data_IF_273111723865
#
_entry.id   IF_273111723865
#
_cell.length_a   1.000
_cell.length_b   1.000
_cell.length_c   1.000
_cell.angle_alpha   90.00
_cell.angle_beta   90.00
_cell.angle_gamma   90.00
#
_symmetry.space_group_name_H-M   'P 1'
#
loop_
_entity.id
_entity.type
_entity.pdbx_description
1 polymer ?
#
# COMPACT_ATOMS: atom_id res chain seq x y z
N UNK A 1 -11.27 -5.31 6.38
CA UNK A 1 -11.70 -4.26 6.92
C UNK A 1 -13.20 -3.66 6.16
N UNK A 2 -13.98 -3.05 6.89
CA UNK A 2 -15.18 -2.45 6.42
C UNK A 2 -15.33 -1.54 5.43
N UNK A 3 -15.48 -1.81 4.41
CA UNK A 3 -15.32 -0.97 3.16
C UNK A 3 -16.81 -0.69 2.02
N UNK A 4 -16.91 0.43 1.39
CA UNK A 4 -17.69 0.85 0.63
C UNK A 4 -17.42 0.07 -0.65
N UNK A 5 -18.23 -0.53 -1.65
CA UNK A 5 -17.82 -0.99 -2.90
C UNK A 5 -18.98 -1.01 -3.69
N UNK A 6 -18.75 -0.04 -4.45
CA UNK A 6 -19.96 0.47 -5.31
C UNK A 6 -21.32 0.74 -4.72
N UNK A 7 -21.57 1.61 -3.98
CA UNK A 7 -23.03 1.30 -2.95
C UNK A 7 -23.00 0.28 -1.89
N UNK A 8 -21.81 -0.73 -1.86
CA UNK A 8 -22.00 -2.21 -0.69
C UNK A 8 -21.22 -2.28 0.03
N UNK A 9 -21.82 -2.21 1.34
CA UNK A 9 -20.63 -2.61 2.08
C UNK A 9 -20.07 -3.66 3.02
N UNK A 10 -18.68 -4.40 2.50
CA UNK A 10 -18.44 -5.59 2.60
C UNK A 10 -17.08 -5.59 3.76
N UNK A 11 -16.79 -6.70 4.57
CA UNK A 11 -15.64 -7.18 4.94
C UNK A 11 -14.90 -7.57 4.23
N UNK A 12 -15.58 -8.98 3.54
CA UNK A 12 -14.74 -10.11 3.22
C UNK A 12 -14.66 -10.03 1.15
N UNK A 13 -14.09 -9.43 0.99
CA UNK A 13 -13.42 -8.73 -0.43
C UNK A 13 -12.15 -9.58 -0.54
N UNK A 14 -12.24 -10.48 -2.08
CA UNK A 14 -10.85 -10.99 -1.82
C UNK A 14 -9.86 -10.41 -3.09
N UNK A 15 -10.45 -9.69 -4.37
CA UNK A 15 -10.33 -8.62 -4.97
C UNK A 15 -10.75 -7.55 -5.40
N UNK A 16 -10.90 -6.37 -5.48
CA UNK A 16 -11.48 -5.51 -6.09
C UNK A 16 -10.49 -4.06 -7.45
N UNK A 17 -11.37 -3.80 -7.92
CA UNK A 17 -10.52 -2.73 -8.82
C UNK A 17 -11.33 -1.41 -9.36
N UNK A 18 -10.16 -0.57 -8.87
CA UNK A 18 -10.56 0.40 -9.10
C UNK A 18 -9.41 1.13 -9.30
N UNK A 19 -9.68 2.78 -9.75
CA UNK A 19 -8.17 3.67 -9.68
C UNK A 19 -6.97 4.13 -8.74
N UNK A 20 -6.13 4.30 -8.51
CA UNK A 20 -5.08 4.42 -7.44
C UNK A 20 -5.39 5.78 -7.50
N UNK A 21 -5.91 6.01 -6.12
CA UNK A 21 -6.37 7.23 -5.53
C UNK A 21 -5.18 7.81 -4.68
N UNK A 22 -4.35 7.25 -4.04
CA UNK A 22 -2.90 7.23 -3.25
C UNK A 22 -2.68 8.03 -4.47
N UNK A 23 -1.61 9.18 -3.70
CA UNK A 23 -0.21 10.14 -4.40
C UNK A 23 0.73 9.68 -4.68
N UNK A 24 1.18 8.26 -5.02
CA UNK A 24 1.98 7.52 -5.70
C UNK A 24 2.22 7.51 -7.34
N UNK A 25 3.50 7.29 -7.93
CA UNK A 25 3.76 6.79 -8.99
C UNK A 25 2.65 5.98 -9.86
N UNK A 26 1.85 5.13 -8.54
CA UNK A 26 0.34 4.79 -9.63
C UNK A 26 -0.72 5.12 -9.74
N UNK A 27 -0.67 6.42 -8.92
CA UNK A 27 -1.73 7.41 -9.41
C UNK A 27 -2.64 7.49 -10.51
N UNK A 28 -3.71 7.47 -10.22
CA UNK A 28 -4.85 7.32 -11.31
C UNK A 28 -4.69 6.01 -12.51
N UNK A 29 -3.86 5.43 -12.21
CA UNK A 29 -3.66 3.77 -12.67
C UNK A 29 -4.63 3.23 -12.51
N UNK A 30 -5.87 1.75 -13.31
CA UNK A 30 -6.45 1.26 -13.12
C UNK A 30 -5.72 -0.31 -12.19
N UNK A 31 -6.08 -0.17 -11.15
CA UNK A 31 -5.48 -1.08 -10.31
C UNK A 31 -5.94 -2.31 -9.58
N UNK A 32 -5.78 -3.47 -9.45
CA UNK A 32 -6.27 -4.69 -8.80
C UNK A 32 -5.40 -4.47 -7.89
N UNK A 33 -6.49 -4.48 -6.81
CA UNK A 33 -6.56 -4.68 -5.06
C UNK A 33 -6.45 -5.62 -4.66
N UNK A 34 -5.48 -6.41 -3.91
CA UNK A 34 -5.25 -7.77 -3.56
C UNK A 34 -5.59 -7.91 -2.33
N UNK A 35 -5.88 -8.54 -1.30
CA UNK A 35 -6.59 -8.80 -0.23
C UNK A 35 -6.26 -10.08 -0.05
N UNK A 36 -4.93 -10.14 1.06
CA UNK A 36 -4.38 -11.69 1.34
C UNK A 36 -3.49 -12.48 0.17
N UNK A 37 -3.07 -13.32 0.61
CA UNK A 37 -2.47 -14.33 -0.57
C UNK A 37 -3.07 -15.38 -1.52
N UNK A 38 -2.60 -15.45 -2.61
CA UNK A 38 -4.02 -15.77 -3.59
C UNK A 38 -2.85 -16.47 -4.51
N UNK A 39 -3.29 -17.55 -5.39
CA UNK A 39 -2.64 -18.09 -6.54
C UNK A 39 -1.66 -17.01 -7.21
N UNK A 40 -1.01 -16.89 -7.60
CA UNK A 40 -0.55 -15.71 -8.75
C UNK A 40 -0.98 -15.96 -10.26
N UNK A 41 -1.25 -16.91 -10.90
CA UNK A 41 -2.27 -17.20 -12.06
C UNK A 41 -4.03 -16.74 -11.73
N UNK A 42 -4.37 -16.46 -10.85
CA UNK A 42 -5.69 -16.27 -10.53
C UNK A 42 -5.47 -14.52 -10.55
N UNK A 43 -4.44 -14.21 -9.88
CA UNK A 43 -4.31 -12.96 -9.56
C UNK A 43 -3.75 -12.23 -11.33
N UNK A 44 -3.06 -12.93 -11.82
CA UNK A 44 -2.97 -12.80 -13.38
C UNK A 44 -4.14 -12.49 -14.33
N UNK A 45 -4.52 -13.50 -14.01
CA UNK A 45 -6.17 -13.83 -14.62
C UNK A 45 -7.04 -12.38 -14.45
N UNK A 46 -7.33 -12.29 -13.10
CA UNK A 46 -8.17 -10.92 -12.07
C UNK A 46 -7.42 -9.32 -12.81
N UNK A 47 -6.24 -9.60 -13.12
CA UNK A 47 -5.84 -8.37 -13.70
C UNK A 47 -5.31 -8.18 -15.18
N UNK A 48 -5.65 -8.87 -16.18
CA UNK A 48 -6.08 -9.06 -17.44
C UNK A 48 -7.12 -8.72 -17.79
N UNK A 49 -8.19 -9.77 -17.03
CA UNK A 49 -9.60 -9.32 -17.26
C UNK A 49 -10.26 -8.20 -17.19
N UNK A 50 -9.78 -7.46 -16.17
CA UNK A 50 -9.70 -5.97 -15.76
C UNK A 50 -9.38 -5.19 -16.15
N UNK A 51 -7.95 -5.40 -17.02
CA UNK A 51 -7.55 -4.07 -17.62
C UNK A 51 -6.57 -3.40 -16.85
N UNK A 52 -6.11 -4.17 -15.53
CA UNK A 52 -5.10 -3.36 -15.16
C UNK A 52 -3.89 -2.51 -15.42
N UNK A 53 -3.14 -1.92 -14.82
CA UNK A 53 -2.19 -1.16 -15.03
C UNK A 53 -0.85 -1.54 -13.52
N UNK A 54 -1.37 -2.13 -12.38
CA UNK A 54 -0.74 -2.10 -11.18
C UNK A 54 -1.67 -2.87 -10.44
N UNK A 55 -0.88 -3.66 -9.53
CA UNK A 55 -1.41 -4.21 -8.61
C UNK A 55 -0.77 -3.52 -7.10
N UNK A 56 -1.80 -3.80 -7.04
CA UNK A 56 -2.00 -3.26 -5.33
C UNK A 56 -1.75 -4.46 -4.38
N UNK A 57 -1.14 -4.60 -3.51
CA UNK A 57 -0.64 -5.53 -2.87
C UNK A 57 -0.89 -5.40 -1.12
N UNK A 58 -1.56 -5.84 -0.18
CA UNK A 58 -1.75 -5.79 1.00
C UNK A 58 -3.01 -4.86 1.64
N UNK A 59 -4.23 -4.54 0.64
CA UNK A 59 -5.25 -4.21 0.72
C UNK A 59 -5.96 -4.72 1.82
N UNK A 60 -6.44 -3.74 2.65
CA UNK A 60 -7.63 -3.46 3.36
C UNK A 60 -6.35 -3.97 4.98
N UNK A 61 -5.28 -4.30 5.01
CA UNK A 61 -4.81 -4.09 5.78
C UNK A 61 -4.14 -6.05 5.94
N UNK A 62 -3.99 -6.82 5.10
CA UNK A 62 -4.35 -7.74 4.95
C UNK A 62 -2.70 -8.95 5.17
N UNK A 63 -1.64 -8.22 4.95
CA UNK A 63 -0.03 -8.38 5.08
C UNK A 63 0.10 -8.82 6.72
N UNK A 64 -0.62 -8.55 7.86
CA UNK A 64 -0.68 -8.98 8.66
C UNK A 64 -1.13 -10.51 9.25
N UNK A 65 -1.81 -11.15 8.33
CA UNK A 65 -2.11 -12.23 8.25
C UNK A 65 -1.50 -13.86 7.74
N UNK A 66 0.11 -13.39 7.52
CA UNK A 66 0.39 -14.68 6.15
C UNK A 66 2.35 -14.18 6.68
N UNK A 67 3.05 -14.44 6.52
CA UNK A 67 4.18 -14.56 6.39
C UNK A 67 4.59 -13.51 5.43
N UNK A 68 5.84 -12.78 5.88
CA UNK A 68 6.52 -11.96 4.92
C UNK A 68 7.31 -12.99 3.88
N UNK A 69 7.55 -13.88 3.96
CA UNK A 69 8.21 -14.80 3.11
C UNK A 69 7.45 -15.19 1.86
N UNK A 70 6.03 -15.68 2.11
CA UNK A 70 4.87 -15.96 1.13
C UNK A 70 4.43 -14.59 0.49
N UNK A 71 4.69 -13.17 1.13
CA UNK A 71 3.88 -11.69 -0.01
C UNK A 71 5.39 -11.35 -0.72
N UNK A 72 6.73 -11.96 -0.24
CA UNK A 72 8.08 -11.67 -1.16
C UNK A 72 7.44 -12.77 -2.13
N UNK A 73 7.49 -13.71 -2.16
CA UNK A 73 7.58 -14.60 -3.52
C UNK A 73 6.36 -14.01 -4.58
N UNK A 74 5.23 -13.83 -3.84
CA UNK A 74 4.18 -13.87 -4.61
C UNK A 74 4.19 -12.64 -5.60
N UNK A 75 5.06 -11.21 -4.34
CA UNK A 75 4.80 -10.09 -5.45
C UNK A 75 6.60 -10.33 -6.09
N UNK A 76 7.34 -11.07 -5.83
CA UNK A 76 8.44 -11.24 -6.67
C UNK A 76 7.93 -11.92 -8.15
N UNK A 77 6.58 -12.94 -8.20
CA UNK A 77 6.80 -13.54 -9.17
C UNK A 77 5.88 -12.42 -10.37
N UNK A 78 5.40 -10.97 -9.88
CA UNK A 78 4.56 -10.07 -10.91
C UNK A 78 6.17 -9.11 -10.92
N UNK A 79 7.07 -8.85 -9.77
CA UNK A 79 8.12 -8.24 -10.40
C UNK A 79 9.16 -8.28 -11.61
N UNK A 80 8.94 -9.66 -11.52
CA UNK A 80 10.00 -10.61 -12.69
C UNK A 80 9.35 -10.27 -13.90
N UNK A 81 7.85 -10.54 -13.82
CA UNK A 81 6.94 -10.24 -15.11
C UNK A 81 7.05 -8.66 -15.82
N UNK A 82 7.60 -8.04 -14.99
CA UNK A 82 7.59 -6.02 -15.35
C UNK A 82 6.12 -5.71 -14.58
N UNK A 83 5.51 -6.61 -14.11
CA UNK A 83 4.44 -5.53 -13.58
C UNK A 83 4.64 -4.10 -12.84
N UNK A 84 3.88 -3.33 -12.54
CA UNK A 84 3.90 -2.51 -11.29
C UNK A 84 3.23 -2.97 -10.03
N UNK A 85 4.08 -3.16 -9.36
CA UNK A 85 3.63 -3.67 -7.85
C UNK A 85 3.42 -2.53 -6.69
N UNK A 86 2.67 -2.29 -5.69
CA UNK A 86 2.85 -1.76 -4.77
C UNK A 86 2.47 -3.13 -3.34
N UNK A 87 3.24 -2.24 -2.39
CA UNK A 87 2.80 -3.26 -0.88
C UNK A 87 2.56 -1.91 -0.15
N UNK A 88 1.36 -1.67 0.84
CA UNK A 88 1.05 -1.41 1.94
C UNK A 88 1.66 -2.11 3.05
N UNK A 89 2.80 -1.53 3.41
CA UNK A 89 4.08 -2.13 4.63
C UNK A 89 3.67 -1.34 6.06
N UNK A 90 3.34 -1.76 7.24
CA UNK A 90 2.71 -1.24 8.37
C UNK A 90 4.30 -1.18 8.87
N UNK A 91 4.75 0.44 9.59
CA UNK A 91 6.43 0.95 9.98
C UNK A 91 6.63 -0.49 10.56
N UNK A 92 5.98 -1.43 11.89
CA UNK A 92 6.60 -2.48 12.49
C UNK A 92 7.08 -3.68 11.60
N UNK A 93 6.60 -3.71 10.44
CA UNK A 93 7.60 -4.46 9.21
C UNK A 93 8.16 -4.07 8.46
N UNK A 94 8.17 -2.68 8.25
CA UNK A 94 9.11 -2.05 6.96
C UNK A 94 11.28 -2.59 7.01
N UNK A 95 11.46 -2.95 8.13
CA UNK A 95 12.90 -3.20 8.14
C UNK A 95 12.72 -4.86 7.43
N UNK A 96 11.79 -5.48 7.76
CA UNK A 96 12.17 -7.10 7.19
C UNK A 96 11.50 -6.88 6.04
N UNK A 97 11.28 -5.80 4.96
CA UNK A 97 11.43 -5.68 3.67
C UNK A 97 12.32 -4.82 3.12
N UNK A 98 13.17 -4.40 4.14
CA UNK A 98 14.30 -3.26 3.64
C UNK A 98 15.35 -4.74 3.73
N UNK A 99 15.30 -5.25 4.19
CA UNK A 99 16.54 -6.46 3.88
C UNK A 99 16.28 -7.69 3.11
N UNK A 100 15.28 -7.92 2.37
CA UNK A 100 14.34 -8.06 1.42
C UNK A 100 14.47 -8.05 -0.19
N UNK A 101 14.35 -8.95 -1.14
CA UNK A 101 14.59 -8.82 -2.30
C UNK A 101 13.37 -7.75 -3.20
N UNK A 102 12.71 -7.59 -2.76
CA UNK A 102 11.61 -6.78 -3.36
C UNK A 102 12.13 -5.35 -3.92
N UNK A 103 12.81 -4.88 -2.96
CA UNK A 103 13.18 -3.52 -3.09
C UNK A 103 14.32 -3.22 -3.94
N UNK A 104 14.87 -4.42 -4.56
CA UNK A 104 15.72 -4.17 -6.24
C UNK A 104 15.10 -4.37 -7.63
N UNK A 105 13.96 -3.80 -7.19
CA UNK A 105 12.98 -4.05 -8.55
C UNK A 105 12.22 -2.41 -8.69
N UNK A 106 13.16 -2.16 -10.07
CA UNK A 106 12.29 -0.62 -10.06
C UNK A 106 10.75 -0.52 -10.32
N UNK A 107 10.03 -1.59 -10.37
CA UNK A 107 9.01 -1.61 -10.88
C UNK A 107 7.88 -2.16 -9.01
N UNK A 108 8.71 -1.82 -8.47
CA UNK A 108 8.11 -2.21 -7.27
C UNK A 108 8.24 -0.99 -6.05
N UNK A 109 6.85 -0.71 -5.71
CA UNK A 109 6.75 0.40 -4.11
C UNK A 109 6.43 0.20 -3.60
N UNK A 110 7.10 0.67 -2.33
CA UNK A 110 6.62 0.12 -0.90
C UNK A 110 6.39 1.36 -0.10
N UNK A 111 5.22 1.17 -0.08
CA UNK A 111 4.44 2.44 0.76
C UNK A 111 4.44 1.80 1.98
N UNK A 112 5.58 2.84 2.94
CA UNK A 112 5.37 2.57 4.27
C UNK A 112 4.48 3.29 5.05
N UNK A 113 3.44 2.33 6.03
CA UNK A 113 2.58 3.33 6.94
C UNK A 113 2.51 3.47 8.46
N UNK A 114 2.72 4.56 8.73
CA UNK A 114 2.75 5.13 9.45
C UNK A 114 1.23 5.28 10.09
N UNK A 115 0.23 5.09 11.04
CA UNK A 115 -0.75 5.58 11.35
C UNK A 115 -1.17 6.91 12.50
N UNK A 116 -1.45 7.77 12.37
CA UNK A 116 -1.24 8.89 13.07
C UNK A 116 -2.52 9.25 13.64
N UNK A 117 -3.55 8.88 14.17
CA UNK A 117 -5.10 9.25 14.51
C UNK A 117 -5.13 10.55 15.26
N UNK A 118 -6.38 11.34 14.11
CA UNK A 118 -6.81 12.55 14.91
C UNK A 118 -5.55 13.72 14.80
N UNK A 119 -4.93 13.56 13.55
CA UNK A 119 -3.63 13.98 12.94
C UNK A 119 -4.19 15.33 12.83
N UNK A 120 -5.40 16.56 12.63
CA UNK A 120 -5.78 17.75 12.86
C UNK A 120 -6.00 18.65 14.11
N UNK A 121 -5.60 17.37 15.26
CA UNK A 121 -5.65 17.93 16.88
C UNK A 121 -4.90 18.54 17.30
N UNK A 122 -3.72 17.83 16.81
CA UNK A 122 -2.06 18.91 17.12
C UNK A 122 -2.29 20.12 16.95
N UNK A 123 -1.20 20.83 17.93
CA UNK A 123 -0.84 21.91 17.48
C UNK A 123 0.27 22.64 16.48
N UNK A 124 0.04 23.79 16.45
CA UNK A 124 0.97 24.38 14.83
C UNK A 124 2.38 23.91 14.86
N UNK A 125 2.97 23.98 15.78
CA UNK A 125 4.61 23.64 16.29
C UNK A 125 4.45 22.30 16.43
N UNK A 126 3.79 20.79 16.14
CA UNK A 126 4.15 19.85 16.19
C UNK A 126 4.94 19.11 14.76
N UNK A 127 6.27 18.57 15.29
CA UNK A 127 7.33 17.87 14.51
C UNK A 127 6.29 16.11 14.65
N UNK A 128 7.16 15.95 13.17
CA UNK A 128 7.45 14.69 12.80
C UNK A 128 8.99 14.41 12.70
N UNK A 129 9.15 12.88 13.33
CA UNK A 129 10.67 12.71 13.85
C UNK A 129 10.91 11.91 12.82
N UNK A 130 11.77 11.38 11.44
CA UNK A 130 12.37 9.99 10.81
C UNK A 130 13.64 10.13 11.52
N UNK A 131 13.55 8.98 12.53
CA UNK A 131 15.45 8.86 13.91
C UNK A 131 15.29 7.68 13.00
N UNK A 132 16.64 7.50 14.03
CA UNK A 132 17.47 6.32 14.05
C UNK A 132 16.87 4.74 15.07
N UNK A 133 17.15 3.59 14.88
CA UNK A 133 16.39 3.02 15.47
C UNK A 133 17.54 2.59 16.56
N UNK A 134 18.61 3.28 16.56
CA UNK A 134 19.27 4.02 18.54
C UNK A 134 20.09 4.72 17.51
N UNK A 135 21.00 5.19 18.95
CA UNK A 135 22.24 5.99 18.60
C UNK A 135 23.32 5.47 17.69
N UNK A 136 23.33 6.55 16.38
CA UNK A 136 24.16 6.23 15.40
C UNK A 136 24.03 4.40 14.86
N UNK A 137 23.36 4.27 14.30
CA UNK A 137 23.15 2.52 14.12
C UNK A 137 23.10 2.37 12.48
N UNK A 138 21.64 3.01 12.26
CA UNK A 138 20.99 3.07 10.61
C UNK A 138 21.01 3.80 9.90
N UNK A 139 21.15 5.26 10.59
CA UNK A 139 21.24 6.56 9.91
C UNK A 139 22.10 7.58 10.19
N UNK A 140 22.40 8.73 9.40
CA UNK A 140 23.23 9.23 9.58
C UNK A 140 22.93 10.54 10.94
N UNK A 141 21.40 10.59 11.17
CA UNK A 141 21.27 11.54 12.13
C UNK A 141 19.34 11.62 12.17
N UNK A 142 19.11 12.82 12.08
CA UNK A 142 17.13 12.63 12.12
C UNK A 142 17.33 13.88 10.98
N UNK A 143 15.68 13.56 10.91
CA UNK A 143 14.98 14.38 9.55
C UNK A 143 13.57 14.94 11.27
N UNK A 144 13.36 15.73 11.29
CA UNK A 144 12.19 16.77 11.47
C UNK A 144 11.95 17.54 11.27
N UNK A 145 10.56 17.27 10.40
CA UNK A 145 9.68 17.58 9.03
C UNK A 145 8.19 18.48 10.29
N UNK A 146 7.85 19.65 10.47
CA UNK A 146 6.77 20.12 10.83
C UNK A 146 5.73 19.05 9.91
N UNK A 147 4.34 18.96 10.81
CA UNK A 147 3.28 18.04 10.61
C UNK A 147 2.76 18.67 9.70
N UNK A 148 2.77 20.08 9.63
CA UNK A 148 1.54 20.85 9.21
C UNK A 148 2.43 20.52 6.90
N UNK A 149 3.55 20.20 7.04
CA UNK A 149 4.40 20.45 6.03
C UNK A 149 3.83 18.95 5.22
N UNK A 150 3.55 18.05 5.83
CA UNK A 150 3.16 16.96 5.32
C UNK A 150 2.07 17.18 4.96
N UNK A 151 1.12 17.77 5.92
CA UNK A 151 -0.48 17.73 5.42
C UNK A 151 -0.95 18.61 4.19
N UNK A 152 -0.07 18.62 3.10
CA UNK A 152 -0.03 19.84 2.06
C UNK A 152 -1.07 19.03 1.36
N UNK A 153 -2.20 19.70 1.14
CA UNK A 153 -3.66 19.39 0.50
C UNK A 153 -3.62 18.88 -0.92
N UNK A 154 -2.20 19.02 -1.50
CA UNK A 154 -2.03 18.18 -3.09
C UNK A 154 -2.09 16.99 -2.59
N UNK A 155 -0.97 16.68 -1.51
CA UNK A 155 -0.97 14.94 -1.06
C UNK A 155 -2.06 14.26 -0.41
N UNK A 156 -3.22 14.87 0.08
CA UNK A 156 -4.39 14.47 0.52
C UNK A 156 -5.27 13.81 -0.22
N UNK A 157 -5.67 12.65 0.01
CA UNK A 157 -6.73 12.15 -0.71
C UNK A 157 -8.20 11.68 0.49
N UNK A 158 -8.90 11.82 0.19
CA UNK A 158 -10.14 12.20 0.93
C UNK A 158 -10.87 10.71 0.40
N UNK A 159 -11.83 10.28 1.41
CA UNK A 159 -12.39 8.94 1.97
C UNK A 159 -13.22 8.80 0.63
N UNK A 160 -14.18 9.94 0.26
CA UNK A 160 -15.17 9.96 -1.03
C UNK A 160 -14.43 9.04 -2.15
N UNK A 161 -13.28 9.14 -1.83
CA UNK A 161 -12.46 9.10 -3.37
C UNK A 161 -12.18 7.54 -3.41
N UNK A 162 -12.48 6.56 -2.26
CA UNK A 162 -12.36 5.32 -2.42
C UNK A 162 -13.32 4.28 -2.10
N UNK A 163 -15.11 5.32 -2.68
CA UNK A 163 -16.42 4.60 -2.83
C UNK A 163 -16.47 3.85 -4.45
N UNK A 164 -15.74 3.99 -5.07
CA UNK A 164 -16.00 4.05 -6.74
C UNK A 164 -15.21 2.23 -7.25
N UNK A 165 -14.65 1.57 -6.35
CA UNK A 165 -14.32 0.53 -6.47
C UNK A 165 -15.42 -0.43 -6.69
N UNK A 166 -15.09 -1.70 -7.59
CA UNK A 166 -15.72 -2.54 -7.57
C UNK A 166 -15.02 -3.63 -7.58
N UNK A 167 -15.64 -4.86 -6.69
CA UNK A 167 -15.44 -5.47 -6.43
C UNK A 167 -15.34 -7.15 -7.74
N UNK A 168 -14.68 -7.60 -7.81
CA UNK A 168 -14.23 -8.54 -9.00
C UNK A 168 -14.08 -10.22 -8.47
N UNK A 169 -15.11 -10.83 -8.21
CA UNK A 169 -14.95 -12.07 -8.27
C UNK A 169 -14.91 -13.13 -9.56
N UNK A 170 -14.07 -14.50 -9.38
CA UNK A 170 -14.26 -15.45 -10.17
C UNK A 170 -15.16 -15.91 -9.93
N UNK A 171 -15.85 -16.57 -10.97
CA UNK A 171 -17.39 -17.49 -10.96
C UNK A 171 -16.04 -18.90 -10.77
#
# INVERSE_FOLDING_TARGET
MKREYSGTVKSDVNFFVGNEVEKTIAYEKRTLFVVGIHDPHKIEQMYVDNKCEHIFFGANHSLQNHSMEEWEELIKYFLKLDYLCSLDIPYEYSNNFLDGPLIEYNNFIPQIRIPMPHIQQWPYNTMVKLDDVGYNQTNPGVWCHSLHDLMDGNKFTCWDRYKDDKEVNNE
#
